data_IF_265909926219
#
_entry.id   IF_265909926219
#
_cell.length_a   1.000
_cell.length_b   1.000
_cell.length_c   1.000
_cell.angle_alpha   90.00
_cell.angle_beta   90.00
_cell.angle_gamma   90.00
#
_symmetry.space_group_name_H-M   'P 1'
#
loop_
_entity.id
_entity.type
_entity.pdbx_description
1 polymer ?
#
# COMPACT_ATOMS: atom_id res chain seq x y z
N UNK A 1 -54.48 -60.76 34.70
CA UNK A 1 -54.84 -59.12 34.55
C UNK A 1 -53.22 -58.70 34.81
N UNK A 2 -52.57 -58.11 33.77
CA UNK A 2 -53.19 -56.70 33.32
C UNK A 2 -52.39 -56.42 32.03
N UNK A 3 -53.04 -55.78 31.29
CA UNK A 3 -52.04 -55.98 29.76
C UNK A 3 -50.50 -54.99 29.95
N UNK A 4 -49.51 -55.54 28.61
CA UNK A 4 -48.65 -54.16 28.58
C UNK A 4 -48.53 -55.07 27.13
N UNK A 5 -48.81 -53.73 26.08
CA UNK A 5 -49.04 -54.14 24.61
C UNK A 5 -47.83 -53.18 24.30
N UNK A 6 -47.24 -53.74 22.78
CA UNK A 6 -45.90 -53.34 22.76
C UNK A 6 -45.99 -53.41 21.37
N UNK A 7 -45.58 -52.17 20.54
CA UNK A 7 -45.82 -51.86 18.86
C UNK A 7 -44.45 -53.20 18.07
N UNK A 8 -45.04 -53.29 16.86
CA UNK A 8 -44.01 -54.21 16.27
C UNK A 8 -43.05 -53.21 15.78
N UNK A 9 -41.71 -53.90 15.56
CA UNK A 9 -40.22 -52.67 14.93
C UNK A 9 -40.28 -53.57 13.62
N UNK A 10 -40.62 -52.52 12.99
CA UNK A 10 -40.83 -52.22 11.22
C UNK A 10 -39.04 -52.67 11.33
N UNK A 11 -38.32 -53.46 10.93
CA UNK A 11 -36.71 -53.62 10.28
C UNK A 11 -36.39 -52.96 9.31
N UNK A 12 -34.90 -52.52 9.37
CA UNK A 12 -35.07 -51.67 8.13
C UNK A 12 -34.94 -52.72 6.75
N UNK A 13 -35.44 -52.58 5.52
CA UNK A 13 -35.17 -52.82 4.64
C UNK A 13 -33.70 -53.31 4.01
N UNK A 14 -33.52 -54.36 3.68
CA UNK A 14 -32.08 -54.89 3.09
C UNK A 14 -32.08 -54.35 2.02
N UNK A 15 -31.02 -53.46 1.55
CA UNK A 15 -30.35 -53.01 0.33
C UNK A 15 -29.78 -54.20 -0.59
N UNK A 16 -29.50 -54.01 -1.57
CA UNK A 16 -28.72 -55.82 -2.01
C UNK A 16 -27.34 -55.13 -2.18
N UNK A 17 -26.78 -56.27 -1.78
CA UNK A 17 -24.84 -55.98 -1.81
C UNK A 17 -24.42 -55.54 -2.97
N UNK A 18 -25.25 -55.49 -4.04
CA UNK A 18 -24.20 -55.11 -5.75
C UNK A 18 -24.49 -53.96 -6.05
N UNK A 19 -25.03 -53.20 -5.37
CA UNK A 19 -24.97 -51.81 -5.09
C UNK A 19 -23.75 -51.15 -4.65
N UNK A 20 -23.66 -51.14 -3.86
CA UNK A 20 -22.39 -50.97 -2.72
C UNK A 20 -21.09 -51.44 -3.50
N UNK A 21 -21.15 -52.65 -3.19
CA UNK A 21 -19.47 -52.73 -4.45
C UNK A 21 -19.24 -52.14 -5.73
N UNK A 22 -20.74 -51.87 -6.46
CA UNK A 22 -20.63 -50.84 -7.83
C UNK A 22 -20.12 -49.64 -7.25
N UNK A 23 -20.60 -49.00 -6.06
CA UNK A 23 -20.30 -47.44 -6.01
C UNK A 23 -18.82 -47.86 -5.42
N UNK A 24 -18.67 -48.69 -4.23
CA UNK A 24 -16.93 -48.78 -4.05
C UNK A 24 -15.49 -49.04 -5.20
N UNK A 25 -16.36 -49.69 -6.47
CA UNK A 25 -15.58 -49.46 -7.55
C UNK A 25 -14.98 -47.79 -8.20
N UNK A 26 -16.21 -47.15 -8.05
CA UNK A 26 -16.32 -46.09 -9.11
C UNK A 26 -15.46 -44.91 -8.10
N UNK A 27 -15.18 -45.50 -6.42
CA UNK A 27 -14.78 -44.09 -5.56
C UNK A 27 -13.55 -44.68 -5.81
N UNK A 28 -12.95 -46.04 -6.13
CA UNK A 28 -11.39 -46.50 -6.45
C UNK A 28 -10.71 -45.76 -7.49
N UNK A 29 -11.60 -45.66 -8.61
CA UNK A 29 -11.36 -45.35 -9.89
C UNK A 29 -11.17 -43.90 -9.64
N UNK A 30 -12.04 -43.19 -9.59
CA UNK A 30 -12.18 -41.38 -8.82
C UNK A 30 -10.84 -41.43 -8.22
N UNK A 31 -10.41 -42.04 -7.20
CA UNK A 31 -9.36 -42.18 -6.56
C UNK A 31 -8.00 -42.43 -7.26
N UNK A 32 -7.98 -43.08 -8.27
CA UNK A 32 -7.28 -43.58 -9.68
C UNK A 32 -6.41 -41.81 -9.80
N UNK A 33 -7.72 -41.67 -10.27
CA UNK A 33 -7.78 -40.44 -11.14
C UNK A 33 -7.09 -39.25 -10.63
N UNK A 34 -7.38 -38.98 -9.44
CA UNK A 34 -6.65 -38.14 -8.55
C UNK A 34 -5.54 -38.29 -8.49
N UNK A 35 -4.89 -39.49 -8.33
CA UNK A 35 -3.89 -39.69 -8.37
C UNK A 35 -3.02 -39.41 -8.94
N UNK A 36 -3.37 -39.85 -10.45
CA UNK A 36 -2.42 -39.66 -11.47
C UNK A 36 -2.53 -37.98 -12.12
N UNK A 37 -3.39 -37.79 -12.08
CA UNK A 37 -3.56 -36.08 -11.85
C UNK A 37 -2.19 -34.87 -11.01
N UNK A 38 -2.46 -36.03 -9.45
CA UNK A 38 -1.85 -34.89 -8.90
C UNK A 38 0.09 -35.48 -9.09
N UNK A 39 0.32 -36.80 -9.56
CA UNK A 39 1.52 -37.13 -10.06
C UNK A 39 1.88 -36.40 -11.02
N UNK A 40 1.17 -35.84 -12.44
CA UNK A 40 1.20 -35.29 -13.39
C UNK A 40 1.45 -33.75 -13.13
N UNK A 41 0.61 -32.93 -11.96
CA UNK A 41 0.92 -32.01 -11.29
C UNK A 41 2.52 -31.73 -10.74
N UNK A 42 2.54 -32.68 -9.58
CA UNK A 42 4.31 -32.51 -9.17
C UNK A 42 4.99 -32.66 -10.31
N UNK A 43 4.82 -33.50 -10.77
CA UNK A 43 6.25 -33.64 -12.34
C UNK A 43 6.15 -31.76 -13.13
N UNK A 44 5.14 -31.53 -13.68
CA UNK A 44 4.98 -30.72 -14.33
C UNK A 44 5.64 -29.11 -13.18
N UNK A 45 5.71 -29.18 -11.88
CA UNK A 45 6.09 -27.95 -11.10
C UNK A 45 7.64 -28.79 -10.58
N UNK A 46 7.86 -29.44 -10.57
CA UNK A 46 9.16 -30.14 -10.79
C UNK A 46 9.70 -29.99 -12.11
N UNK A 47 9.57 -29.81 -13.24
CA UNK A 47 10.07 -28.73 -14.74
C UNK A 47 9.97 -28.17 -14.48
N UNK A 48 9.13 -27.07 -13.68
CA UNK A 48 8.93 -25.34 -13.98
C UNK A 48 10.03 -25.28 -12.81
N UNK A 49 10.36 -25.61 -11.97
CA UNK A 49 11.67 -25.27 -10.84
C UNK A 49 13.03 -25.47 -11.85
N UNK A 50 13.10 -26.80 -12.30
CA UNK A 50 14.01 -27.04 -13.03
C UNK A 50 14.33 -25.74 -13.98
N UNK A 51 13.21 -25.64 -14.88
CA UNK A 51 13.68 -24.42 -16.07
C UNK A 51 13.94 -22.78 -15.00
N UNK A 52 13.35 -22.84 -14.30
CA UNK A 52 13.63 -21.29 -13.51
C UNK A 52 15.13 -21.35 -12.89
N UNK A 53 15.74 -22.57 -12.27
CA UNK A 53 17.04 -22.63 -11.72
C UNK A 53 17.66 -22.27 -13.22
N UNK A 54 17.50 -23.16 -13.97
CA UNK A 54 18.46 -22.86 -15.50
C UNK A 54 18.43 -21.64 -15.69
N UNK A 55 17.44 -20.84 -15.97
CA UNK A 55 17.33 -19.21 -16.00
C UNK A 55 17.92 -18.12 -15.12
N UNK A 56 17.79 -18.99 -13.82
CA UNK A 56 18.47 -18.08 -13.17
C UNK A 56 19.90 -18.66 -12.67
N UNK A 57 20.90 -19.64 -13.45
CA UNK A 57 21.98 -19.91 -13.48
C UNK A 57 22.20 -18.85 -14.78
N UNK A 58 21.82 -18.44 -15.93
CA UNK A 58 21.67 -17.98 -17.07
C UNK A 58 22.14 -16.50 -17.58
N UNK A 59 21.30 -16.01 -16.27
CA UNK A 59 21.31 -14.57 -16.02
C UNK A 59 22.65 -14.20 -14.86
N UNK A 60 22.94 -15.58 -14.01
CA UNK A 60 24.32 -15.19 -13.48
C UNK A 60 25.45 -15.24 -13.96
N UNK A 61 25.67 -16.05 -15.04
CA UNK A 61 26.32 -16.32 -16.02
C UNK A 61 26.94 -15.32 -17.06
N UNK A 62 25.58 -14.34 -17.55
CA UNK A 62 25.71 -13.32 -18.34
C UNK A 62 26.21 -11.97 -17.38
N UNK A 63 25.66 -11.90 -16.03
CA UNK A 63 25.93 -10.69 -15.63
C UNK A 63 27.49 -10.95 -14.95
N UNK A 64 28.21 -12.06 -14.88
CA UNK A 64 29.61 -12.21 -14.52
C UNK A 64 30.13 -11.75 -16.46
N UNK A 65 30.00 -12.49 -17.34
CA UNK A 65 30.71 -12.30 -18.53
C UNK A 65 30.25 -10.55 -18.64
N UNK A 66 29.41 -9.53 -18.29
CA UNK A 66 29.36 -8.25 -18.38
C UNK A 66 30.36 -7.65 -17.22
N UNK A 67 30.53 -8.67 -16.37
CA UNK A 67 31.85 -7.90 -15.56
C UNK A 67 33.16 -8.05 -15.39
N UNK A 68 33.43 -9.35 -16.33
CA UNK A 68 34.23 -8.81 -17.02
C UNK A 68 34.85 -8.50 -18.15
N UNK A 69 34.03 -8.33 -19.04
CA UNK A 69 34.45 -6.82 -20.12
C UNK A 69 34.37 -6.11 -19.75
N UNK A 70 34.28 -4.99 -18.97
CA UNK A 70 33.68 -3.33 -17.75
C UNK A 70 35.49 -3.23 -17.87
N UNK A 71 36.16 -3.89 -17.19
CA UNK A 71 38.12 -4.20 -17.17
C UNK A 71 38.47 -3.77 -18.48
N UNK A 72 38.26 -4.10 -19.49
CA UNK A 72 38.83 -4.00 -21.06
C UNK A 72 38.58 -2.94 -22.07
N UNK A 73 37.30 -2.06 -21.55
CA UNK A 73 36.97 -0.65 -22.79
C UNK A 73 38.25 0.09 -21.41
N UNK A 74 38.76 0.07 -20.40
CA UNK A 74 39.40 0.83 -19.78
C UNK A 74 40.84 1.33 -19.64
N UNK A 75 41.51 0.34 -20.81
CA UNK A 75 42.82 0.23 -20.64
C UNK A 75 43.59 0.99 -22.04
N UNK A 76 42.73 1.51 -22.70
CA UNK A 76 42.87 2.21 -23.90
C UNK A 76 43.02 3.56 -23.65
N UNK A 77 44.21 4.03 -22.80
CA UNK A 77 44.61 5.54 -22.61
C UNK A 77 45.60 5.52 -22.34
N UNK A 78 46.75 5.71 -23.11
CA UNK A 78 48.48 6.16 -23.24
C UNK A 78 48.22 7.57 -22.88
N UNK A 79 49.01 7.58 -21.65
CA UNK A 79 49.22 9.01 -20.99
C UNK A 79 50.18 10.13 -21.95
N UNK A 80 49.97 11.16 -21.65
CA UNK A 80 51.22 12.42 -21.71
C UNK A 80 51.32 12.98 -20.76
N UNK A 81 52.74 13.21 -20.51
CA UNK A 81 52.58 14.34 -19.09
C UNK A 81 52.62 15.78 -19.17
N UNK A 82 52.13 16.32 -18.67
CA UNK A 82 53.06 17.92 -18.28
C UNK A 82 52.39 18.42 -16.93
N UNK A 83 52.87 19.49 -16.25
CA UNK A 83 53.39 19.25 -15.08
C UNK A 83 52.56 20.94 -14.60
N UNK A 84 51.91 21.09 -13.13
CA UNK A 84 51.56 21.89 -12.26
C UNK A 84 50.22 22.24 -12.25
N UNK A 85 49.67 23.02 -12.41
CA UNK A 85 49.37 24.01 -11.16
C UNK A 85 47.87 23.72 -9.95
N UNK A 86 48.02 23.54 -9.09
CA UNK A 86 46.77 23.85 -7.52
C UNK A 86 45.92 23.56 -7.40
N UNK A 87 45.06 23.04 -6.37
CA UNK A 87 43.95 22.68 -6.20
C UNK A 87 42.41 23.81 -5.84
N UNK A 88 41.46 23.02 -5.98
CA UNK A 88 40.58 22.52 -4.80
C UNK A 88 39.72 21.38 -5.64
N UNK A 89 39.70 20.61 -4.82
CA UNK A 89 38.60 19.10 -4.29
C UNK A 89 37.21 19.21 -4.97
N UNK A 90 36.90 18.68 -6.00
CA UNK A 90 35.79 18.98 -6.67
C UNK A 90 35.05 17.22 -6.49
N UNK A 91 34.13 16.80 -6.15
CA UNK A 91 33.84 15.38 -5.48
C UNK A 91 33.43 14.38 -6.91
N UNK A 92 33.77 12.92 -7.12
CA UNK A 92 33.92 12.62 -7.97
C UNK A 92 32.46 12.33 -8.18
N UNK A 93 32.53 11.94 -9.43
CA UNK A 93 31.02 12.39 -10.22
C UNK A 93 30.50 11.29 -9.74
N UNK A 94 28.78 11.21 -9.43
CA UNK A 94 27.69 10.17 -9.88
C UNK A 94 27.54 9.62 -10.80
N UNK A 95 27.70 8.35 -10.84
CA UNK A 95 27.11 7.31 -11.68
C UNK A 95 25.79 7.72 -12.20
N UNK A 96 25.29 6.96 -13.52
CA UNK A 96 24.03 7.36 -14.07
C UNK A 96 22.41 6.95 -13.42
N UNK A 97 22.68 7.67 -12.50
CA UNK A 97 21.13 6.82 -11.57
C UNK A 97 20.21 6.80 -12.80
N UNK A 98 19.21 5.55 -12.68
CA UNK A 98 18.08 5.36 -13.19
C UNK A 98 17.45 6.69 -12.98
N UNK A 99 17.16 7.16 -14.16
CA UNK A 99 15.87 8.46 -14.21
C UNK A 99 14.67 7.93 -13.93
N UNK A 100 15.54 8.60 -12.13
CA UNK A 100 14.59 8.95 -11.12
C UNK A 100 14.22 10.05 -11.18
N UNK A 101 12.67 11.07 -11.69
CA UNK A 101 12.20 12.74 -11.23
C UNK A 101 12.77 12.75 -9.73
N UNK A 102 13.49 13.54 -9.72
CA UNK A 102 14.36 14.14 -8.27
C UNK A 102 12.62 14.97 -7.78
N UNK A 103 12.41 14.00 -6.72
CA UNK A 103 10.77 14.61 -5.81
C UNK A 103 11.96 15.18 -5.18
N UNK A 104 11.40 16.59 -5.03
CA UNK A 104 11.73 17.54 -3.86
C UNK A 104 12.24 17.01 -2.33
N UNK A 105 13.36 17.53 -1.80
CA UNK A 105 13.50 17.22 -0.34
C UNK A 105 11.98 17.71 0.15
N UNK A 106 11.09 16.68 1.21
CA UNK A 106 10.12 17.12 2.23
C UNK A 106 10.53 17.89 2.94
N UNK A 107 9.36 19.29 3.16
CA UNK A 107 9.80 20.74 4.09
C UNK A 107 10.31 20.03 5.33
N UNK A 108 10.69 21.11 6.02
CA UNK A 108 10.65 21.10 7.66
C UNK A 108 9.00 21.21 8.42
N UNK A 109 9.21 19.90 9.31
CA UNK A 109 8.14 19.72 10.16
C UNK A 109 8.34 20.17 11.63
N UNK A 110 7.69 21.46 11.97
CA UNK A 110 7.75 22.07 13.48
C UNK A 110 7.07 21.34 14.26
N UNK A 111 6.35 20.24 14.13
CA UNK A 111 5.33 19.92 14.77
C UNK A 111 3.70 20.15 14.95
N UNK A 112 3.61 21.23 13.66
CA UNK A 112 1.87 21.86 13.51
C UNK A 112 1.04 20.72 13.59
N UNK A 113 -0.07 20.27 14.00
CA UNK A 113 -0.76 18.96 13.75
C UNK A 113 -1.74 19.01 11.75
N UNK A 114 -1.69 20.67 11.82
CA UNK A 114 -2.18 20.51 10.68
C UNK A 114 -1.47 20.34 8.93
N UNK A 115 -0.29 20.35 9.31
CA UNK A 115 0.97 19.69 8.41
C UNK A 115 1.15 18.65 8.22
N UNK A 116 1.03 17.49 9.70
CA UNK A 116 1.36 16.20 9.86
C UNK A 116 1.24 14.98 8.77
N UNK A 117 0.11 15.63 8.40
CA UNK A 117 -0.33 14.55 7.12
C UNK A 117 0.47 14.71 5.65
N UNK A 118 0.56 15.91 5.10
CA UNK A 118 1.01 16.64 3.82
C UNK A 118 2.76 16.18 4.32
N UNK A 119 3.35 15.78 5.57
CA UNK A 119 4.90 16.17 5.59
C UNK A 119 4.74 14.39 5.64
N UNK A 120 4.22 13.25 6.19
CA UNK A 120 3.84 12.04 5.94
C UNK A 120 4.00 11.53 4.89
N UNK A 121 3.18 12.52 3.87
CA UNK A 121 3.14 11.92 2.43
C UNK A 121 4.13 12.40 1.38
N UNK A 122 4.90 13.50 1.67
CA UNK A 122 5.80 14.37 0.96
C UNK A 122 7.34 13.02 1.50
N UNK A 123 6.77 12.66 2.94
CA UNK A 123 7.95 11.30 3.68
C UNK A 123 8.47 10.03 2.53
N UNK A 124 6.75 9.77 2.48
CA UNK A 124 6.48 8.42 1.97
C UNK A 124 6.97 8.58 -0.01
N UNK A 125 6.51 9.62 -0.25
CA UNK A 125 7.19 9.84 -1.94
C UNK A 125 8.29 9.54 -1.95
N UNK A 126 8.93 10.51 -1.22
CA UNK A 126 10.39 10.89 -1.10
C UNK A 126 11.48 9.12 -1.03
N UNK A 127 11.10 8.67 -0.27
CA UNK A 127 11.77 7.10 0.01
C UNK A 127 11.33 6.22 -1.13
N UNK A 128 10.15 6.25 -1.73
CA UNK A 128 9.53 5.45 -3.13
C UNK A 128 10.40 5.95 -4.23
N UNK A 129 10.71 7.08 -4.42
CA UNK A 129 11.43 7.46 -5.46
C UNK A 129 13.24 7.37 -4.99
N UNK A 130 13.60 6.90 -3.59
CA UNK A 130 14.66 6.94 -3.36
C UNK A 130 14.94 5.99 -2.10
N UNK A 131 14.79 4.86 -2.71
CA UNK A 131 14.69 3.68 -1.92
C UNK A 131 16.38 3.84 -1.05
N UNK A 132 16.25 4.18 -0.31
CA UNK A 132 16.85 3.42 1.37
C UNK A 132 16.98 2.35 1.61
N UNK A 133 18.01 1.40 1.42
CA UNK A 133 17.52 0.21 2.00
C UNK A 133 18.16 -0.05 3.87
N UNK A 134 18.05 0.76 4.58
CA UNK A 134 18.77 0.72 6.02
C UNK A 134 17.71 1.56 6.49
N UNK A 135 17.08 1.06 7.53
CA UNK A 135 15.90 2.04 8.35
C UNK A 135 16.76 3.23 9.33
N UNK A 136 17.91 2.83 10.16
CA UNK A 136 18.74 3.56 10.49
C UNK A 136 18.83 4.96 9.97
N UNK A 137 19.00 5.04 8.49
CA UNK A 137 19.32 6.06 7.43
C UNK A 137 17.73 6.77 6.99
N UNK A 138 16.88 5.82 6.76
CA UNK A 138 15.74 6.43 6.93
C UNK A 138 15.02 7.11 8.04
N UNK A 139 15.57 6.75 8.90
CA UNK A 139 15.11 7.76 10.70
C UNK A 139 15.65 8.47 10.71
N UNK A 140 17.09 8.83 10.62
CA UNK A 140 17.95 9.70 10.60
C UNK A 140 17.60 11.14 9.80
N UNK A 141 17.35 10.44 8.24
CA UNK A 141 16.88 11.56 7.17
C UNK A 141 15.54 12.18 7.98
N UNK A 142 14.55 11.35 8.24
CA UNK A 142 13.42 11.71 8.76
C UNK A 142 13.18 12.50 9.82
N UNK A 143 13.89 12.18 10.67
CA UNK A 143 14.74 13.42 11.85
C UNK A 143 15.18 14.79 11.36
N UNK A 144 16.20 14.77 10.13
CA UNK A 144 16.83 15.49 9.72
C UNK A 144 16.03 16.83 8.91
N UNK A 145 14.87 16.25 8.94
CA UNK A 145 13.37 17.62 8.82
C UNK A 145 12.43 17.61 9.63
N UNK A 146 12.60 17.19 10.97
CA UNK A 146 11.66 17.96 12.40
C UNK A 146 12.36 19.19 12.45
N UNK A 147 12.07 20.03 12.94
CA UNK A 147 12.40 21.44 13.99
C UNK A 147 11.24 21.69 15.05
N UNK A 148 11.64 22.50 15.75
CA UNK A 148 11.02 23.26 16.98
C UNK A 148 10.17 21.80 18.03
N UNK A 149 9.33 21.61 17.89
CA UNK A 149 8.60 20.85 19.02
C UNK A 149 8.60 19.69 18.46
N UNK A 150 8.67 19.00 17.21
CA UNK A 150 8.75 17.93 16.71
C UNK A 150 10.42 16.83 16.64
N UNK A 151 11.28 18.29 16.82
CA UNK A 151 12.36 17.74 17.16
C UNK A 151 13.08 17.23 18.69
N UNK A 152 11.88 18.43 19.39
CA UNK A 152 11.97 17.80 20.77
C UNK A 152 11.80 16.72 21.36
N UNK A 153 10.60 16.52 20.56
CA UNK A 153 9.91 14.70 20.90
C UNK A 153 11.31 13.81 20.09
N UNK A 154 11.64 13.83 19.07
CA UNK A 154 12.35 13.19 18.41
C UNK A 154 13.57 12.86 19.68
N UNK A 155 14.11 14.08 19.92
CA UNK A 155 14.99 14.02 20.87
C UNK A 155 15.07 12.86 22.43
N UNK A 156 13.67 13.24 22.84
CA UNK A 156 13.39 12.72 24.21
C UNK A 156 13.23 11.10 23.95
N UNK A 157 12.36 10.36 22.32
CA UNK A 157 12.12 9.24 22.06
C UNK A 157 13.69 8.46 21.83
N UNK A 158 14.86 9.32 21.17
CA UNK A 158 15.94 8.83 20.77
C UNK A 158 16.40 7.63 21.44
N UNK A 159 16.55 7.21 22.71
CA UNK A 159 17.25 6.10 22.78
C UNK A 159 16.11 4.98 23.11
N UNK A 160 14.82 4.90 22.32
CA UNK A 160 13.79 4.08 22.43
C UNK A 160 13.84 3.45 20.87
N UNK A 161 14.14 4.20 20.07
CA UNK A 161 13.89 4.49 18.71
C UNK A 161 15.58 4.19 18.05
N UNK A 162 16.68 4.24 18.79
CA UNK A 162 17.93 4.18 18.23
C UNK A 162 18.26 2.31 17.85
N UNK A 163 18.54 2.30 16.43
CA UNK A 163 18.68 0.73 15.95
C UNK A 163 17.18 0.49 16.09
N UNK A 164 16.02 0.72 16.22
CA UNK A 164 14.74 0.33 15.37
C UNK A 164 14.08 0.14 14.06
N UNK A 165 12.88 -0.58 13.75
CA UNK A 165 12.88 -0.39 12.59
C UNK A 165 12.32 1.09 11.79
N UNK A 166 11.81 1.51 10.77
CA UNK A 166 11.47 2.64 10.52
C UNK A 166 9.97 2.75 10.28
N UNK A 167 9.21 1.20 10.24
CA UNK A 167 7.87 0.96 10.38
C UNK A 167 7.09 1.38 12.01
N UNK A 168 8.36 0.92 12.93
CA UNK A 168 7.94 1.17 14.64
C UNK A 168 8.35 2.63 14.72
N UNK A 169 9.11 3.12 14.23
CA UNK A 169 9.61 4.53 14.41
C UNK A 169 8.35 5.41 13.88
N UNK A 170 7.57 5.54 12.68
CA UNK A 170 6.98 6.23 12.47
C UNK A 170 5.21 5.47 13.04
N UNK A 171 5.19 4.64 13.66
CA UNK A 171 4.04 4.28 14.59
C UNK A 171 3.82 4.98 15.81
N UNK A 172 5.27 5.32 16.35
CA UNK A 172 5.39 6.33 17.44
C UNK A 172 5.55 7.54 16.99
N UNK A 173 5.96 8.09 15.67
CA UNK A 173 5.39 9.45 15.67
C UNK A 173 3.69 9.59 15.19
N UNK A 174 3.03 8.80 14.42
CA UNK A 174 1.77 8.85 14.63
C UNK A 174 1.03 9.00 15.39
N UNK A 175 1.30 8.14 16.75
CA UNK A 175 0.95 8.34 17.73
C UNK A 175 0.85 9.84 18.36
N UNK A 176 2.07 10.72 18.45
CA UNK A 176 2.03 11.66 18.75
C UNK A 176 1.81 12.71 18.02
N UNK A 177 2.03 12.93 16.65
CA UNK A 177 1.57 13.80 15.28
C UNK A 177 0.40 13.49 14.30
N UNK A 178 -0.23 12.48 14.32
CA UNK A 178 -0.97 12.43 13.61
C UNK A 178 -2.42 11.99 13.97
N UNK A 179 -3.00 12.75 14.64
CA UNK A 179 -4.06 13.63 15.30
C UNK A 179 -5.05 14.00 14.17
N UNK A 180 -6.36 14.07 14.17
CA UNK A 180 -7.59 14.53 13.52
C UNK A 180 -7.32 16.11 13.70
N UNK A 181 -7.50 16.90 12.74
CA UNK A 181 -7.88 18.61 13.04
C UNK A 181 -8.59 18.66 14.29
N UNK A 182 -8.11 19.20 15.18
CA UNK A 182 -8.95 19.66 16.35
C UNK A 182 -9.55 18.47 17.38
N UNK A 183 -9.14 16.90 17.12
CA UNK A 183 -9.28 15.92 17.59
C UNK A 183 -10.83 15.60 16.60
N UNK A 184 -11.39 15.95 15.29
CA UNK A 184 -12.30 15.62 14.65
C UNK A 184 -12.21 14.76 13.73
N UNK A 185 -12.53 14.09 13.46
CA UNK A 185 -12.52 13.45 12.42
C UNK A 185 -12.98 13.46 10.87
N UNK A 186 -12.54 13.21 9.74
CA UNK A 186 -12.54 14.19 8.50
C UNK A 186 -14.41 13.91 8.28
N UNK A 187 -15.07 12.84 8.52
CA UNK A 187 -16.53 12.70 9.11
C UNK A 187 -17.09 13.75 9.59
N UNK A 188 -16.28 13.74 11.16
CA UNK A 188 -17.15 15.10 11.95
C UNK A 188 -17.23 16.39 11.46
N UNK A 189 -15.88 16.72 10.46
CA UNK A 189 -15.70 18.22 9.69
C UNK A 189 -16.95 18.27 8.53
N UNK A 190 -17.19 16.88 8.04
CA UNK A 190 -17.60 16.64 6.83
C UNK A 190 -19.32 17.16 7.24
N UNK A 191 -19.72 16.63 8.68
CA UNK A 191 -21.32 16.80 9.06
C UNK A 191 -21.44 18.48 9.34
N UNK A 192 -20.20 19.29 9.63
CA UNK A 192 -20.14 20.33 10.43
C UNK A 192 -20.17 21.16 9.29
N UNK A 193 -20.03 20.92 7.89
CA UNK A 193 -19.10 21.85 6.64
C UNK A 193 -21.18 22.42 5.76
N UNK A 194 -20.83 23.42 5.74
CA UNK A 194 -21.90 24.64 5.17
C UNK A 194 -21.18 24.97 4.05
N UNK A 195 -21.76 25.53 3.12
CA UNK A 195 -21.66 26.31 2.12
C UNK A 195 -21.29 27.51 2.60
N UNK A 196 -22.35 27.88 3.53
CA UNK A 196 -22.64 29.73 3.33
C UNK A 196 -22.61 30.81 2.85
N UNK A 197 -21.83 31.36 3.03
CA UNK A 197 -21.61 32.65 1.85
C UNK A 197 -20.59 32.46 0.72
N UNK A 198 -19.57 31.47 0.60
CA UNK A 198 -18.90 30.67 -0.28
C UNK A 198 -19.37 30.26 -1.53
N UNK A 199 -18.70 30.52 -2.36
CA UNK A 199 -18.95 29.75 -3.80
C UNK A 199 -19.23 28.27 -3.58
N UNK A 200 -20.12 27.71 -4.31
CA UNK A 200 -20.48 26.65 -4.51
C UNK A 200 -19.01 25.30 -5.14
N UNK A 201 -18.22 26.12 -5.73
CA UNK A 201 -17.01 25.76 -6.24
C UNK A 201 -15.99 25.42 -4.87
N UNK A 202 -16.01 26.50 -3.79
CA UNK A 202 -15.04 26.55 -2.85
C UNK A 202 -15.27 25.65 -2.26
N UNK A 203 -17.03 25.15 -1.41
CA UNK A 203 -17.13 24.29 -0.94
C UNK A 203 -17.38 23.11 -1.61
N UNK A 204 -17.50 23.10 -2.45
CA UNK A 204 -17.14 21.59 -3.55
C UNK A 204 -15.94 20.83 -3.21
N UNK A 205 -15.06 22.18 -3.14
CA UNK A 205 -13.37 21.82 -2.79
C UNK A 205 -13.49 20.84 -1.72
N UNK A 206 -13.92 21.87 -0.83
CA UNK A 206 -13.79 21.09 0.78
C UNK A 206 -14.38 20.04 0.74
N UNK A 207 -15.88 19.64 0.51
CA UNK A 207 -16.96 18.72 0.58
C UNK A 207 -16.09 17.21 -0.30
N UNK A 208 -15.00 17.79 -1.61
CA UNK A 208 -14.91 16.74 -1.99
C UNK A 208 -13.47 15.99 -0.74
N UNK A 209 -12.26 16.81 -0.79
CA UNK A 209 -11.40 16.78 0.09
C UNK A 209 -11.90 15.97 1.55
N UNK A 210 -12.32 16.45 2.04
CA UNK A 210 -12.97 15.57 3.46
C UNK A 210 -14.01 14.24 3.22
N UNK A 211 -14.35 14.39 1.93
CA UNK A 211 -15.38 13.31 2.01
C UNK A 211 -14.16 11.98 1.64
N UNK A 212 -13.01 12.45 0.73
CA UNK A 212 -11.92 10.99 0.36
C UNK A 212 -11.53 10.80 1.43
N UNK A 213 -11.67 10.82 2.93
CA UNK A 213 -10.67 10.62 3.80
C UNK A 213 -11.84 10.21 4.61
N UNK A 214 -13.19 10.20 4.87
CA UNK A 214 -14.22 10.16 5.47
C UNK A 214 -14.53 8.61 5.78
N UNK A 215 -14.39 8.11 4.63
CA UNK A 215 -14.69 6.43 4.48
C UNK A 215 -16.17 6.48 4.33
N UNK A 216 -16.98 7.41 4.10
CA UNK A 216 -18.39 7.41 4.01
C UNK A 216 -18.92 6.71 2.30
N UNK A 217 -19.78 6.12 2.00
CA UNK A 217 -20.42 5.69 0.95
C UNK A 217 -20.96 6.67 -0.03
N UNK A 218 -21.42 6.67 -1.11
CA UNK A 218 -21.73 7.88 -1.75
C UNK A 218 -23.29 8.16 -1.45
N UNK A 219 -24.09 7.12 -1.07
CA UNK A 219 -25.19 7.69 -0.89
C UNK A 219 -25.57 9.02 0.20
N UNK A 220 -24.74 8.13 1.32
CA UNK A 220 -24.39 8.81 2.36
C UNK A 220 -23.62 10.50 1.98
N UNK A 221 -22.92 10.47 0.95
CA UNK A 221 -22.10 11.67 0.87
C UNK A 221 -23.18 12.61 -0.22
N UNK A 222 -23.81 12.17 -0.88
CA UNK A 222 -24.78 12.80 -1.80
C UNK A 222 -25.52 13.83 -0.82
N UNK A 223 -26.27 13.05 0.54
CA UNK A 223 -27.45 13.19 1.62
C UNK A 223 -26.42 14.49 1.88
N UNK A 224 -25.52 14.57 2.60
CA UNK A 224 -24.66 15.48 3.02
C UNK A 224 -24.15 17.08 2.40
N UNK A 225 -24.42 16.13 0.91
CA UNK A 225 -23.85 17.53 0.40
C UNK A 225 -25.03 18.09 0.30
N UNK A 226 -25.97 17.77 0.13
CA UNK A 226 -27.65 18.57 -0.50
C UNK A 226 -27.56 19.64 0.78
N UNK A 227 -27.33 18.95 2.10
CA UNK A 227 -27.64 19.28 3.42
C UNK A 227 -26.95 20.75 3.61
N UNK A 228 -25.60 20.38 3.01
CA UNK A 228 -24.34 20.80 2.86
C UNK A 228 -24.58 22.86 2.47
N UNK A 229 -25.52 22.59 1.12
CA UNK A 229 -26.03 23.82 0.60
C UNK A 229 -26.91 24.60 1.17
N UNK A 230 -26.75 25.81 0.17
CA UNK A 230 -27.08 27.01 0.21
C UNK A 230 -29.04 26.71 0.30
N UNK A 231 -29.91 26.98 0.66
CA UNK A 231 -31.57 26.56 -0.14
C UNK A 231 -31.85 27.76 -1.13
N UNK A 232 -31.28 28.28 -1.51
CA UNK A 232 -31.31 29.04 -2.81
C UNK A 232 -30.63 28.24 -4.18
N UNK A 233 -29.32 27.84 -3.89
CA UNK A 233 -28.53 26.65 -4.54
C UNK A 233 -29.66 25.25 -4.60
N UNK A 234 -29.88 24.46 -3.50
CA UNK A 234 -30.58 23.76 -3.22
C UNK A 234 -31.84 23.28 -3.71
N UNK A 235 -33.15 25.03 -4.14
CA UNK A 235 -33.88 24.72 -4.93
C UNK A 235 -33.69 24.92 -6.20
N UNK A 236 -32.36 25.31 -6.42
CA UNK A 236 -32.23 25.46 -8.10
C UNK A 236 -31.44 23.61 -8.94
N UNK A 237 -31.43 23.47 -7.37
CA UNK A 237 -30.60 21.84 -7.64
C UNK A 237 -31.75 21.00 -7.83
N UNK A 238 -32.47 21.00 -7.22
CA UNK A 238 -33.92 20.33 -7.16
C UNK A 238 -34.73 20.17 -7.89
N UNK A 239 -34.66 21.68 -9.16
CA UNK A 239 -35.47 22.03 -10.10
C UNK A 239 -34.89 21.02 -11.32
N UNK A 240 -33.51 20.54 -11.14
CA UNK A 240 -32.61 20.17 -12.11
C UNK A 240 -32.28 18.60 -12.23
N UNK A 241 -32.66 17.72 -10.98
CA UNK A 241 -32.52 16.39 -10.66
C UNK A 241 -33.27 15.44 -10.03
N UNK A 242 -33.30 14.70 -11.50
CA UNK A 242 -33.30 13.18 -11.17
C UNK A 242 -32.47 12.28 -11.59
N UNK A 243 -31.97 12.11 -10.15
CA UNK A 243 -31.03 11.26 -9.68
C UNK A 243 -29.82 11.02 -10.07
N UNK A 244 -28.87 12.25 -10.35
CA UNK A 244 -27.57 12.67 -10.24
C UNK A 244 -26.55 11.78 -9.85
N UNK A 245 -25.47 10.94 -10.28
CA UNK A 245 -24.08 10.74 -9.52
C UNK A 245 -23.55 12.36 -8.51
N UNK A 246 -22.84 11.39 -7.57
CA UNK A 246 -22.35 12.81 -7.06
C UNK A 246 -21.55 13.83 -7.70
N UNK A 247 -20.55 12.80 -8.56
CA UNK A 247 -20.10 13.76 -9.59
C UNK A 247 -20.28 14.56 -10.42
N UNK A 248 -21.48 14.57 -10.43
CA UNK A 248 -22.63 15.59 -11.90
C UNK A 248 -23.05 16.40 -10.64
N UNK A 249 -23.11 16.13 -9.59
CA UNK A 249 -23.62 17.40 -8.21
C UNK A 249 -23.02 17.90 -7.56
N UNK A 250 -22.11 17.87 -8.08
CA UNK A 250 -20.54 18.89 -7.89
C UNK A 250 -20.01 19.42 -8.41
N UNK A 251 -20.18 19.22 -10.16
CA UNK A 251 -19.70 19.97 -10.98
C UNK A 251 -20.25 20.88 -11.47
#
# INVERSE_FOLDING_TARGET
MTLKKHFPLQGPAEEPPKIAVGNQGRVLEQHSQLFESLANTVTALTTQQSEQHSQLAQITASLQDIATQLPQLRVASPASLAFANQAPVSSPASAPSAAAFPVSKPDKYDGSPDLCRGFLLQMSLFFVNSPVSVDAARISFFISRLTDKALDWATAIWPSIEGSTYEHFLKEFKLVFDHPHHGQSQGELLVKLRQGNRSVSDFALEFRTLAAGSGWNEPALRVMFRNGLRADVLAELACKDDGLPLDELIS
#
